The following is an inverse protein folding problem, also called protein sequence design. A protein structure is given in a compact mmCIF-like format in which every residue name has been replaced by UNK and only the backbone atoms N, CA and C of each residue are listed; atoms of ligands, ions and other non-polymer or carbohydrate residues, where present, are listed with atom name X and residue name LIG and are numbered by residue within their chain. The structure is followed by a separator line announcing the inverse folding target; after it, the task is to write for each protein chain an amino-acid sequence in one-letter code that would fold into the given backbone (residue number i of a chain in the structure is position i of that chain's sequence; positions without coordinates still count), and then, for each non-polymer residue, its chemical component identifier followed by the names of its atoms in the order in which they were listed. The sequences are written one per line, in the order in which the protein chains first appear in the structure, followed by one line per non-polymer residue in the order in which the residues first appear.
data_IF_019209782061
#
_entry.id   IF_019209782061
#
_cell.length_a   1.000
_cell.length_b   1.000
_cell.length_c   1.000
_cell.angle_alpha   90.00
_cell.angle_beta   90.00
_cell.angle_gamma   90.00
#
_symmetry.space_group_name_H-M   'P 1'
#
loop_
_entity.id
_entity.type
_entity.pdbx_description
1 polymer ?
#
# COMPACT_ATOMS: atom_id res chain seq x y z
N UNK A 1 -23.19 9.86 11.05
CA UNK A 1 -22.50 10.84 10.26
C UNK A 1 -22.26 9.69 9.25
N UNK A 2 -22.62 10.19 8.25
CA UNK A 2 -22.11 9.96 6.43
C UNK A 2 -21.01 9.26 6.39
N UNK A 3 -20.30 7.69 5.87
CA UNK A 3 -18.89 7.60 5.62
C UNK A 3 -18.29 8.57 4.65
N UNK A 4 -16.69 8.37 4.94
CA UNK A 4 -16.15 9.25 3.89
C UNK A 4 -15.70 8.63 2.81
N UNK A 5 -16.27 8.98 1.82
CA UNK A 5 -15.69 8.48 0.19
C UNK A 5 -14.38 8.55 0.09
N UNK A 6 -13.84 7.60 -0.58
CA UNK A 6 -12.31 7.63 -1.65
C UNK A 6 -12.55 8.58 -3.08
N UNK A 7 -11.46 8.97 -2.80
CA UNK A 7 -11.81 10.14 -4.49
C UNK A 7 -10.08 10.21 -4.25
N UNK A 8 -9.90 9.94 -5.87
CA UNK A 8 -8.77 10.04 -6.45
C UNK A 8 -8.71 11.26 -7.41
N UNK A 9 -7.16 11.80 -6.86
CA UNK A 9 -7.60 13.24 -7.96
C UNK A 9 -5.67 13.15 -8.67
N UNK A 10 -5.80 13.08 -9.95
CA UNK A 10 -4.59 13.29 -10.55
C UNK A 10 -3.77 14.95 -10.69
N UNK A 11 -2.78 14.97 -9.99
CA UNK A 11 -2.11 16.59 -10.26
C UNK A 11 -1.54 16.51 -11.56
N UNK A 12 -1.05 17.59 -12.41
CA UNK A 12 -0.04 18.02 -13.32
C UNK A 12 0.62 19.10 -12.93
N UNK A 13 1.73 19.54 -12.89
CA UNK A 13 2.50 20.70 -12.78
C UNK A 13 4.06 20.74 -14.12
N UNK A 14 3.79 21.84 -14.49
CA UNK A 14 4.64 22.23 -15.72
C UNK A 14 5.82 23.38 -15.85
N UNK A 15 5.60 24.01 -14.48
CA UNK A 15 6.03 25.53 -14.56
C UNK A 15 7.84 25.02 -13.97
N UNK A 16 8.67 26.17 -13.41
CA UNK A 16 9.47 26.54 -12.98
C UNK A 16 10.21 25.08 -12.15
N UNK A 17 9.05 25.42 -10.87
CA UNK A 17 9.13 24.13 -9.43
C UNK A 17 8.28 23.33 -9.14
N UNK A 18 7.85 22.38 -10.68
CA UNK A 18 6.91 22.06 -10.14
C UNK A 18 6.70 20.98 -8.97
N UNK A 19 7.75 20.53 -8.59
CA UNK A 19 7.37 19.68 -7.04
C UNK A 19 7.03 20.21 -5.69
N UNK A 20 7.67 21.57 -5.72
CA UNK A 20 7.20 22.92 -5.01
C UNK A 20 5.12 23.32 -5.32
N UNK A 21 5.10 22.96 -5.98
CA UNK A 21 3.51 23.21 -7.02
C UNK A 21 2.53 22.38 -6.45
N UNK A 22 3.32 20.69 -6.90
CA UNK A 22 2.33 19.31 -6.21
C UNK A 22 2.48 19.75 -5.01
N UNK A 23 3.57 19.87 -4.10
CA UNK A 23 3.47 19.73 -2.43
C UNK A 23 2.44 21.08 -2.06
N UNK A 24 2.10 22.33 -2.39
CA UNK A 24 1.55 23.18 -1.93
C UNK A 24 -0.36 22.65 -2.39
N UNK A 25 -0.39 21.97 -3.87
CA UNK A 25 -1.33 21.62 -3.90
C UNK A 25 -1.97 20.89 -3.41
N UNK A 26 -1.12 19.72 -2.80
CA UNK A 26 -0.96 18.26 -1.43
C UNK A 26 -1.93 19.53 -0.36
N UNK A 27 -1.36 20.45 0.10
CA UNK A 27 -1.50 20.88 1.44
C UNK A 27 -2.83 21.44 1.40
N UNK A 28 -2.60 21.92 0.05
CA UNK A 28 -4.62 22.93 -0.21
C UNK A 28 -5.79 21.87 -0.15
N UNK A 29 -5.29 20.74 -0.97
CA UNK A 29 -6.28 19.72 -0.45
C UNK A 29 -6.48 18.50 0.49
N UNK A 30 -5.90 19.29 1.58
CA UNK A 30 -5.36 18.65 3.06
C UNK A 30 -6.58 19.23 4.20
N UNK A 31 -6.57 20.91 3.57
CA UNK A 31 -6.87 21.88 3.95
C UNK A 31 -9.00 21.93 4.17
N UNK A 32 -9.19 20.85 2.62
CA UNK A 32 -10.50 21.50 2.34
C UNK A 32 -12.15 20.87 2.68
N UNK A 33 -13.23 21.23 3.04
CA UNK A 33 -13.81 20.86 4.30
C UNK A 33 -13.87 19.67 3.93
N UNK A 34 -14.04 19.24 5.06
CA UNK A 34 -14.23 17.86 5.60
C UNK A 34 -13.67 16.72 4.86
N UNK A 35 -12.03 16.86 4.46
CA UNK A 35 -11.80 16.52 3.55
C UNK A 35 -10.06 15.95 4.23
N UNK A 36 -9.17 14.61 3.79
CA UNK A 36 -8.00 14.37 4.39
C UNK A 36 -7.42 13.91 3.03
N UNK A 37 -6.30 14.29 2.98
CA UNK A 37 -5.12 13.21 2.29
C UNK A 37 -5.37 12.52 2.80
N UNK A 38 -4.91 10.88 1.84
CA UNK A 38 -5.17 9.96 2.67
C UNK A 38 -3.92 9.35 2.19
N UNK A 39 -3.56 9.26 1.11
CA UNK A 39 -2.53 8.81 0.06
C UNK A 39 -1.59 9.48 -0.80
N UNK A 40 -0.45 9.77 -1.09
CA UNK A 40 0.47 10.13 -2.46
C UNK A 40 1.25 9.51 -3.17
N UNK A 41 0.86 9.12 -4.68
CA UNK A 41 1.85 9.04 -5.38
C UNK A 41 3.27 9.56 -5.10
N UNK A 42 4.46 8.69 -5.27
CA UNK A 42 5.41 9.72 -5.78
C UNK A 42 5.48 10.36 -6.97
N UNK A 43 5.60 11.68 -7.53
CA UNK A 43 5.85 12.48 -8.33
C UNK A 43 6.35 11.56 -9.36
N UNK A 44 6.10 11.92 -10.83
CA UNK A 44 6.70 11.44 -11.91
C UNK A 44 6.86 12.05 -13.13
N UNK A 45 7.84 12.28 -13.47
CA UNK A 45 8.29 13.38 -14.53
C UNK A 45 7.72 12.31 -15.88
N UNK A 46 6.79 13.10 -16.62
CA UNK A 46 6.72 12.37 -17.94
C UNK A 46 6.55 13.36 -18.85
N UNK A 47 6.58 12.70 -20.20
CA UNK A 47 6.72 13.80 -21.70
C UNK A 47 4.82 13.86 -21.60
N UNK A 48 4.56 15.33 -22.29
CA UNK A 48 3.20 15.56 -22.90
C UNK A 48 2.92 14.94 -24.02
N UNK A 49 1.37 13.92 -24.01
CA UNK A 49 1.21 13.02 -24.51
C UNK A 49 0.39 13.64 -25.56
N UNK A 50 0.04 13.19 -27.02
CA UNK A 50 -0.90 13.69 -27.78
C UNK A 50 -1.79 13.35 -27.56
N UNK A 51 -3.07 13.40 -28.77
CA UNK A 51 -4.69 13.16 -28.34
C UNK A 51 -4.41 11.65 -28.96
N UNK A 52 -3.92 11.09 -29.26
CA UNK A 52 -3.66 9.31 -29.43
C UNK A 52 -2.72 8.63 -28.35
N UNK A 53 -2.14 9.43 -27.37
CA UNK A 53 -1.84 8.88 -26.02
C UNK A 53 -0.18 8.30 -26.03
N UNK A 54 0.59 9.18 -27.23
CA UNK A 54 1.59 8.81 -27.24
C UNK A 54 2.42 10.18 -26.83
N UNK A 55 3.64 10.23 -26.41
CA UNK A 55 4.54 11.10 -26.32
C UNK A 55 4.91 12.15 -27.54
N UNK A 56 4.90 13.46 -27.31
CA UNK A 56 4.45 14.56 -27.94
C UNK A 56 7.01 14.35 -28.57
N UNK A 57 7.08 14.81 -29.85
CA UNK A 57 7.91 14.86 -30.33
C UNK A 57 8.76 15.82 -29.59
N UNK A 58 9.73 16.37 -29.02
CA UNK A 58 10.32 17.33 -28.05
C UNK A 58 9.68 18.08 -27.18
N UNK A 59 8.65 17.30 -26.37
CA UNK A 59 7.63 18.08 -25.66
C UNK A 59 8.77 18.23 -24.18
N UNK A 60 7.88 19.47 -23.56
CA UNK A 60 8.11 19.55 -22.26
C UNK A 60 7.62 18.52 -20.99
N UNK A 61 8.38 18.36 -20.34
CA UNK A 61 8.53 17.49 -18.98
C UNK A 61 7.21 17.75 -18.46
N UNK A 62 6.49 17.42 -18.07
CA UNK A 62 5.35 17.50 -16.96
C UNK A 62 5.47 16.97 -15.51
N UNK A 63 5.50 17.02 -14.29
CA UNK A 63 5.23 16.71 -13.59
C UNK A 63 3.75 15.71 -13.09
N UNK A 64 3.81 14.71 -13.17
CA UNK A 64 2.43 14.46 -12.63
C UNK A 64 2.23 13.56 -11.21
N UNK A 65 1.16 13.37 -10.16
CA UNK A 65 1.28 12.57 -9.65
C UNK A 65 -0.29 12.04 -9.35
N UNK A 66 -0.59 10.68 -8.11
CA UNK A 66 -2.26 10.59 -8.20
C UNK A 66 -2.01 10.68 -6.46
N UNK A 67 -3.27 11.41 -5.93
CA UNK A 67 -3.81 11.39 -4.33
C UNK A 67 -5.37 10.80 -4.34
N UNK A 68 -4.77 10.43 -3.17
CA UNK A 68 -6.41 9.77 -2.77
C UNK A 68 -6.80 10.77 -1.52
N UNK A 69 -7.92 10.89 -1.85
CA UNK A 69 -8.59 11.93 -0.84
C UNK A 69 -9.66 10.86 0.37
N UNK A 70 -9.84 11.35 1.46
CA UNK A 70 -11.08 10.65 2.16
C UNK A 70 -11.72 11.73 2.72
N UNK A 71 -12.73 11.95 2.22
CA UNK A 71 -14.47 12.89 1.93
C UNK A 71 -15.54 12.75 2.54
N UNK A 72 -15.86 13.62 2.95
CA UNK A 72 -17.67 13.54 3.04
C UNK A 72 -18.57 14.57 1.67
N UNK A 73 -17.23 14.99 1.35
CA UNK A 73 -18.16 16.16 0.33
C UNK A 73 -18.59 14.91 -1.27
N UNK A 74 -19.58 15.99 -1.57
CA UNK A 74 -20.01 14.56 -2.94
C UNK A 74 -19.28 15.24 -4.30
N UNK A 75 -18.94 14.15 -5.18
CA UNK A 75 -17.90 14.31 -6.18
C UNK A 75 -18.40 15.73 -6.88
N UNK A 76 -19.56 16.41 -6.78
CA UNK A 76 -19.34 18.42 -7.36
C UNK A 76 -18.88 19.16 -6.72
N UNK A 77 -18.88 18.50 -5.65
CA UNK A 77 -18.92 19.73 -5.02
C UNK A 77 -17.04 19.44 -4.32
N UNK A 78 -16.50 18.53 -4.23
CA UNK A 78 -15.27 18.08 -4.44
C UNK A 78 -15.03 18.70 -5.81
N UNK A 79 -15.53 18.32 -6.78
CA UNK A 79 -14.85 19.34 -8.10
C UNK A 79 -14.88 20.62 -7.84
N UNK A 80 -15.72 21.11 -7.47
CA UNK A 80 -15.92 22.93 -7.50
C UNK A 80 -14.42 23.23 -6.24
N UNK A 81 -14.42 22.30 -5.29
CA UNK A 81 -13.22 22.99 -4.71
C UNK A 81 -11.74 22.99 -5.41
N UNK A 82 -11.76 21.48 -6.03
CA UNK A 82 -10.76 20.86 -6.72
C UNK A 82 -10.16 22.12 -7.49
N UNK A 83 -11.44 22.99 -8.64
CA UNK A 83 -11.07 24.12 -9.60
C UNK A 83 -10.97 25.37 -8.61
N UNK A 84 -11.52 25.80 -7.79
CA UNK A 84 -11.37 26.90 -6.51
C UNK A 84 -9.73 26.91 -6.06
N UNK A 85 -8.85 25.61 -6.22
CA UNK A 85 -7.49 25.14 -5.99
C UNK A 85 -7.08 25.84 -6.83
N UNK A 86 -7.26 25.22 -7.94
CA UNK A 86 -6.35 25.31 -9.59
C UNK A 86 -6.31 27.07 -9.79
N UNK A 87 -7.60 27.99 -9.82
CA UNK A 87 -7.93 29.10 -9.33
C UNK A 87 -6.84 30.08 -8.87
N UNK A 88 -6.29 29.42 -7.60
CA UNK A 88 -5.43 29.83 -6.62
C UNK A 88 -4.45 29.77 -6.68
N UNK A 89 -3.99 29.02 -8.10
CA UNK A 89 -3.10 28.29 -7.73
C UNK A 89 -2.53 29.31 -9.20
N UNK A 90 -3.50 30.01 -9.84
CA UNK A 90 -2.65 30.62 -11.19
C UNK A 90 -3.50 30.55 -11.94
N UNK A 91 -4.23 29.17 -11.92
CA UNK A 91 -4.43 28.56 -13.62
C UNK A 91 -5.52 29.37 -14.07
N UNK A 92 -5.21 29.97 -15.24
CA UNK A 92 -6.17 30.81 -16.43
C UNK A 92 -6.50 29.79 -17.41
N UNK A 93 -7.91 29.35 -17.75
CA UNK A 93 -8.00 28.46 -18.72
C UNK A 93 -8.07 29.12 -20.33
N UNK A 94 -7.22 29.41 -21.05
CA UNK A 94 -7.07 30.33 -22.36
C UNK A 94 -6.21 29.24 -23.03
N UNK A 95 -6.43 28.22 -23.85
CA UNK A 95 -5.75 26.90 -24.77
C UNK A 95 -4.79 26.30 -23.51
N UNK A 96 -4.47 25.42 -25.13
CA UNK A 96 -3.39 23.89 -23.84
C UNK A 96 -2.16 24.78 -23.55
N UNK A 97 -1.97 26.05 -23.26
CA UNK A 97 -0.01 26.73 -22.66
C UNK A 97 -0.23 27.05 -21.19
N UNK A 98 0.76 25.76 -21.03
CA UNK A 98 1.30 26.49 -19.59
C UNK A 98 0.26 25.90 -18.23
N UNK A 99 0.16 24.21 -18.08
CA UNK A 99 -0.20 24.13 -16.77
C UNK A 99 0.47 24.70 -15.12
N UNK A 100 -0.24 25.62 -15.02
CA UNK A 100 0.40 26.43 -13.67
C UNK A 100 -0.24 24.75 -12.32
N UNK A 101 -0.76 24.74 -12.35
CA UNK A 101 -1.78 23.87 -11.70
C UNK A 101 -2.96 22.58 -12.03
N UNK A 102 -3.01 21.51 -12.48
CA UNK A 102 -4.11 20.66 -13.25
C UNK A 102 -4.31 19.70 -12.06
N UNK A 103 -6.07 19.94 -11.71
CA UNK A 103 -6.85 18.44 -10.49
C UNK A 103 -7.83 18.34 -11.31
N UNK A 104 -7.13 16.91 -12.08
CA UNK A 104 -8.48 16.01 -12.45
C UNK A 104 -9.49 14.81 -11.22
N UNK A 105 -10.47 15.25 -11.03
CA UNK A 105 -10.77 14.01 -10.39
C UNK A 105 -11.24 13.20 -11.09
N UNK A 106 -10.17 12.16 -10.33
CA UNK A 106 -10.50 10.62 -10.99
C UNK A 106 -11.29 9.75 -11.15
N UNK A 107 -11.67 9.38 -10.06
CA UNK A 107 -12.70 8.53 -9.83
C UNK A 107 -13.28 8.77 -7.75
N UNK A 108 -14.48 8.57 -7.61
CA UNK A 108 -14.93 8.64 -6.43
C UNK A 108 -15.69 7.21 -5.90
N UNK A 109 -15.47 6.62 -4.86
CA UNK A 109 -15.62 5.03 -4.62
C UNK A 109 -15.67 4.55 -5.99
N UNK A 110 -17.00 3.61 -6.21
CA UNK A 110 -17.02 2.67 -7.12
C UNK A 110 -18.29 3.87 -8.10
N UNK A 111 -18.31 4.76 -8.12
CA UNK A 111 -20.11 6.05 -8.62
C UNK A 111 -19.00 5.67 -9.99
N UNK A 112 -19.91 5.29 -11.13
CA UNK A 112 -20.01 5.35 -12.42
C UNK A 112 -20.56 6.70 -13.65
N UNK A 113 -21.22 7.16 -12.78
CA UNK A 113 -21.46 8.93 -13.40
C UNK A 113 -22.38 9.53 -12.55
N UNK A 114 -22.08 10.51 -12.07
CA UNK A 114 -22.91 11.39 -10.78
C UNK A 114 -22.74 12.90 -11.60
N UNK A 115 -24.46 13.23 -11.54
CA UNK A 115 -24.77 14.20 -12.52
C UNK A 115 -24.25 14.38 -13.83
N UNK A 116 -23.63 15.60 -14.06
CA UNK A 116 -22.82 15.71 -15.32
C UNK A 116 -20.99 15.47 -15.72
N UNK A 117 -20.80 14.40 -14.37
CA UNK A 117 -19.63 14.14 -14.28
C UNK A 117 -19.25 12.42 -14.40
N UNK A 118 -18.66 12.29 -15.07
CA UNK A 118 -18.25 11.03 -15.76
C UNK A 118 -17.13 10.08 -15.23
N UNK A 119 -17.25 9.61 -13.93
CA UNK A 119 -16.46 8.66 -13.29
C UNK A 119 -16.10 7.36 -13.15
N UNK A 120 -15.49 6.94 -13.28
CA UNK A 120 -13.89 7.22 -13.43
C UNK A 120 -13.49 8.19 -14.59
N UNK A 121 -12.69 9.48 -14.54
CA UNK A 121 -12.54 10.33 -15.95
C UNK A 121 -12.21 9.22 -16.88
N UNK A 122 -12.66 9.92 -18.22
CA UNK A 122 -12.90 9.12 -19.69
C UNK A 122 -11.23 8.64 -19.84
N UNK A 123 -11.06 8.01 -20.31
CA UNK A 123 -9.88 7.74 -21.42
C UNK A 123 -8.36 7.10 -20.21
N UNK A 124 -8.76 6.92 -19.27
CA UNK A 124 -7.91 6.18 -18.15
C UNK A 124 -7.05 5.18 -18.66
N UNK A 125 -7.94 4.59 -19.93
CA UNK A 125 -6.98 3.12 -20.61
C UNK A 125 -5.99 3.29 -21.41
N UNK A 126 -5.63 5.02 -21.33
CA UNK A 126 -4.61 5.32 -22.38
C UNK A 126 -3.92 6.09 -21.61
N UNK A 127 -3.79 6.40 -20.17
CA UNK A 127 -3.20 7.81 -19.36
C UNK A 127 -2.30 7.21 -18.54
N UNK A 128 -0.86 6.77 -18.98
CA UNK A 128 0.18 5.94 -18.31
C UNK A 128 0.41 6.74 -17.29
N UNK A 129 0.31 8.29 -17.31
CA UNK A 129 0.65 9.06 -16.63
C UNK A 129 -0.31 9.13 -15.07
N UNK A 130 -1.08 8.35 -15.19
CA UNK A 130 -2.17 8.48 -14.24
C UNK A 130 -2.04 7.06 -13.72
N UNK A 131 -2.34 6.26 -14.59
CA UNK A 131 -2.62 4.80 -14.30
C UNK A 131 -1.26 4.03 -13.61
N UNK A 132 0.02 4.66 -14.16
CA UNK A 132 1.46 4.23 -13.22
C UNK A 132 1.65 5.06 -11.96
N UNK A 133 1.40 6.38 -11.06
CA UNK A 133 1.23 6.52 -9.70
C UNK A 133 -0.20 6.02 -9.78
N UNK A 134 -1.25 5.74 -9.89
CA UNK A 134 -2.70 5.36 -9.09
C UNK A 134 -2.09 3.89 -8.48
N UNK A 135 -1.46 3.21 -9.42
CA UNK A 135 -0.87 1.62 -8.96
C UNK A 135 -0.22 1.83 -8.12
N UNK A 136 0.57 2.61 -7.18
CA UNK A 136 1.11 2.88 -6.14
C UNK A 136 0.35 3.26 -5.08
N UNK A 137 -0.32 4.02 -5.11
CA UNK A 137 -1.75 4.40 -4.32
C UNK A 137 -2.50 3.30 -3.93
N UNK A 138 -3.36 3.00 -5.48
CA UNK A 138 -4.23 2.01 -4.72
C UNK A 138 -4.36 0.99 -6.11
N UNK A 139 -3.34 -0.01 -5.98
CA UNK A 139 -3.20 -1.06 -6.59
C UNK A 139 -4.09 -2.17 -6.86
N UNK A 140 -5.42 -1.92 -6.30
CA UNK A 140 -6.78 -2.83 -6.36
C UNK A 140 -8.19 -1.97 -6.45
N UNK A 141 -7.58 -0.87 -7.13
CA UNK A 141 -8.96 0.05 -7.23
C UNK A 141 -9.29 -0.38 -8.28
N UNK A 142 -10.76 -0.86 -8.90
CA UNK A 142 -11.14 -1.10 -9.86
C UNK A 142 -11.04 0.07 -10.99
N UNK A 143 -11.16 0.25 -11.77
CA UNK A 143 -11.50 1.16 -13.01
C UNK A 143 -11.81 0.28 -14.58
N UNK A 144 -13.14 0.74 -14.78
CA UNK A 144 -13.24 0.72 -16.28
C UNK A 144 -11.51 0.77 -17.34
N UNK A 145 -12.01 -0.61 -18.32
CA UNK A 145 -11.15 -0.93 -19.27
C UNK A 145 -11.60 -0.98 -20.59
N UNK A 146 -10.76 -0.92 -21.51
CA UNK A 146 -11.76 -1.43 -22.99
C UNK A 146 -12.24 -2.61 -23.21
N UNK A 147 -13.66 -2.63 -24.04
CA UNK A 147 -14.47 -3.44 -24.37
C UNK A 147 -15.40 -3.66 -22.75
N UNK A 148 -15.66 -3.02 -21.38
CA UNK A 148 -16.62 -2.88 -20.67
C UNK A 148 -16.24 -3.38 -19.64
N UNK A 149 -14.60 -4.07 -19.64
CA UNK A 149 -14.36 -4.82 -18.31
C UNK A 149 -14.22 -3.52 -17.49
N UNK A 150 -13.77 -4.50 -15.63
CA UNK A 150 -13.21 -3.40 -15.27
C UNK A 150 -12.09 -4.53 -14.34
N UNK A 151 -11.18 -3.97 -14.50
CA UNK A 151 -9.65 -4.06 -13.55
C UNK A 151 -9.07 -3.52 -12.62
N UNK A 152 -8.52 -4.08 -11.88
CA UNK A 152 -7.66 -3.57 -10.85
C UNK A 152 -6.92 -2.68 -11.86
N UNK A 153 -6.14 -1.55 -10.74
CA UNK A 153 -5.61 -0.07 -11.12
C UNK A 153 -4.02 -0.74 -11.85
N UNK A 154 -3.69 -1.33 -10.84
CA UNK A 154 -2.45 -1.98 -10.92
C UNK A 154 -2.43 -3.20 -12.57
N UNK A 155 -3.10 -3.71 -13.16
CA UNK A 155 -3.67 -4.85 -13.54
C UNK A 155 -3.59 -3.62 -15.06
N UNK A 156 -4.92 -2.53 -15.01
CA UNK A 156 -4.56 -1.83 -15.99
C UNK A 156 -3.60 -0.91 -16.47
N UNK A 157 -2.36 -0.78 -15.71
CA UNK A 157 -1.31 -0.08 -15.60
C UNK A 157 -0.53 -1.20 -16.22
N UNK A 158 -0.39 -2.63 -15.91
CA UNK A 158 0.78 -3.37 -16.50
C UNK A 158 0.61 -3.88 -18.03
N UNK A 159 -0.90 -4.03 -17.91
CA UNK A 159 -1.54 -3.81 -19.56
C UNK A 159 -1.24 -3.06 -20.43
N UNK A 160 -1.05 -1.78 -20.01
CA UNK A 160 -0.68 -0.39 -20.72
C UNK A 160 0.44 -0.63 -21.08
N UNK A 161 1.50 -0.75 -20.33
CA UNK A 161 2.79 -1.09 -20.32
C UNK A 161 3.59 -2.49 -21.03
N UNK A 162 2.75 -3.26 -20.78
CA UNK A 162 3.11 -4.71 -22.07
C UNK A 162 2.54 -3.97 -23.23
N UNK A 163 1.35 -3.84 -23.52
CA UNK A 163 0.99 -3.16 -24.94
C UNK A 163 1.43 -2.02 -25.37
N UNK A 164 2.17 -1.28 -24.82
CA UNK A 164 2.96 -0.15 -25.47
C UNK A 164 4.00 0.57 -24.67
N UNK A 165 4.96 -0.24 -24.48
CA UNK A 165 6.14 -0.01 -23.49
C UNK A 165 6.63 1.57 -23.98
N UNK A 166 6.49 2.24 -25.08
CA UNK A 166 6.88 3.53 -25.02
C UNK A 166 6.00 4.54 -24.13
N UNK A 167 4.91 4.16 -23.20
CA UNK A 167 4.34 4.68 -22.92
C UNK A 167 4.65 4.91 -21.12
N UNK A 168 5.63 3.86 -21.15
CA UNK A 168 6.45 3.66 -19.89
C UNK A 168 8.16 5.04 -19.75
N UNK A 169 8.46 5.01 -21.26
CA UNK A 169 9.42 5.77 -21.50
C UNK A 169 9.66 7.18 -20.92
N UNK A 170 11.08 7.60 -19.94
CA UNK A 170 10.56 9.42 -19.77
C UNK A 170 9.99 9.42 -18.21
N UNK A 171 9.32 7.70 -17.51
CA UNK A 171 8.75 8.17 -16.20
C UNK A 171 9.99 8.44 -15.34
N UNK A 172 10.68 9.50 -15.28
CA UNK A 172 11.82 9.65 -14.19
C UNK A 172 10.79 9.46 -12.71
N UNK A 173 10.48 8.64 -11.34
CA UNK A 173 10.29 8.87 -10.31
C UNK A 173 10.82 9.53 -9.87
N UNK A 174 10.25 10.55 -8.74
CA UNK A 174 10.83 11.25 -8.04
C UNK A 174 10.70 11.45 -6.56
N UNK A 175 11.45 12.34 -5.70
CA UNK A 175 11.14 12.02 -4.23
C UNK A 175 10.12 12.09 -4.04
N UNK A 176 9.24 11.17 -2.92
CA UNK A 176 7.86 12.03 -2.24
C UNK A 176 7.21 12.87 -2.00
N UNK A 177 6.30 13.82 -2.12
CA UNK A 177 5.78 15.02 -1.54
C UNK A 177 6.29 14.84 -0.22
N UNK A 178 6.09 16.09 0.17
CA UNK A 178 5.68 16.46 1.85
C UNK A 178 4.06 15.65 2.44
N UNK A 179 3.82 14.46 3.25
CA UNK A 179 2.75 14.83 3.29
C UNK A 179 2.00 15.56 4.47
N UNK A 180 1.05 16.26 4.69
CA UNK A 180 0.51 16.82 5.63
C UNK A 180 0.89 15.97 7.13
N UNK A 181 0.82 17.16 7.66
CA UNK A 181 1.56 16.47 9.83
C UNK A 181 -0.15 16.60 10.25
N UNK A 182 0.10 16.20 11.02
CA UNK A 182 -1.46 16.11 11.93
C UNK A 182 -0.85 16.73 13.30
N UNK A 183 -1.45 17.85 14.36
CA UNK A 183 -1.44 18.03 15.47
C UNK A 183 -2.87 17.69 16.14
N UNK A 184 -2.40 16.54 17.11
CA UNK A 184 -3.45 16.38 17.92
C UNK A 184 -3.43 16.20 19.42
N UNK A 185 -4.20 15.61 20.24
CA UNK A 185 -3.86 15.30 21.72
C UNK A 185 -3.10 13.77 21.42
N UNK A 186 -2.00 13.57 21.91
CA UNK A 186 -0.98 12.59 22.12
C UNK A 186 -0.99 11.83 23.52
N UNK A 187 -1.38 10.77 23.61
CA UNK A 187 -1.08 9.58 25.30
C UNK A 187 -0.54 8.70 24.55
N UNK A 188 0.52 7.86 25.71
CA UNK A 188 1.09 6.95 25.56
C UNK A 188 0.44 6.26 26.66
N UNK A 189 -0.02 4.78 26.73
CA UNK A 189 -1.00 3.73 26.78
C UNK A 189 0.02 2.55 27.14
N UNK A 190 0.02 2.12 28.55
CA UNK A 190 0.95 1.09 28.97
C UNK A 190 0.39 -0.27 29.11
N UNK A 191 -1.28 0.26 29.71
CA UNK A 191 -1.84 -1.07 30.39
C UNK A 191 -3.00 -1.06 29.53
N UNK A 192 -3.94 -2.31 30.13
CA UNK A 192 -5.17 -2.94 29.49
C UNK A 192 -6.20 -1.80 29.77
N UNK A 193 -6.29 -1.32 31.07
CA UNK A 193 -6.85 -0.23 31.85
C UNK A 193 -6.74 1.05 31.24
N UNK A 194 -5.75 1.35 30.99
CA UNK A 194 -5.59 2.67 30.32
C UNK A 194 -5.79 2.79 29.14
N UNK A 195 -5.58 1.67 27.92
CA UNK A 195 -6.33 1.63 26.85
C UNK A 195 -8.21 1.30 27.03
N UNK A 196 -8.76 0.86 28.11
CA UNK A 196 -9.91 0.47 28.23
C UNK A 196 -10.44 2.38 28.29
N UNK A 197 -10.17 3.00 29.24
CA UNK A 197 -10.20 4.60 29.81
C UNK A 197 -10.05 4.73 28.95
N UNK A 198 -9.26 5.37 27.81
CA UNK A 198 -9.38 5.93 26.40
C UNK A 198 -9.84 5.56 26.00
N UNK A 199 -10.32 4.47 25.37
CA UNK A 199 -11.11 4.12 23.97
C UNK A 199 -12.60 4.56 24.34
N UNK A 200 -12.38 4.09 25.74
CA UNK A 200 -14.06 4.41 26.58
C UNK A 200 -14.78 6.09 25.97
N UNK A 201 -13.33 6.79 26.66
CA UNK A 201 -13.53 8.57 26.90
C UNK A 201 -13.93 9.39 25.23
N UNK A 202 -13.34 7.95 24.25
CA UNK A 202 -13.39 8.88 22.96
C UNK A 202 -14.87 8.72 22.22
N UNK A 203 -15.18 10.08 21.53
CA UNK A 203 -16.17 10.27 20.39
C UNK A 203 -15.55 10.67 19.21
N UNK A 204 -16.26 9.58 18.16
CA UNK A 204 -15.66 9.39 16.81
C UNK A 204 -15.09 7.77 16.20
N UNK A 205 -14.42 7.52 15.24
CA UNK A 205 -13.89 6.10 14.70
C UNK A 205 -12.41 6.02 15.21
N UNK A 206 -12.20 4.80 15.37
CA UNK A 206 -10.70 4.57 15.47
C UNK A 206 -9.66 3.79 14.55
N UNK A 207 -8.76 4.30 14.02
CA UNK A 207 -7.77 3.84 13.00
C UNK A 207 -6.92 2.89 13.84
N UNK A 208 -6.55 1.77 13.50
CA UNK A 208 -6.00 0.60 14.64
C UNK A 208 -4.60 0.57 13.89
N UNK A 209 -3.47 0.60 14.32
CA UNK A 209 -2.00 0.46 13.33
C UNK A 209 -1.34 -0.73 14.30
N UNK A 210 -1.65 -1.88 13.92
CA UNK A 210 -0.80 -2.80 15.28
C UNK A 210 0.65 -2.66 14.63
N UNK A 211 1.80 -2.68 15.54
CA UNK A 211 3.27 -2.45 14.96
C UNK A 211 3.73 -3.33 16.39
N UNK A 212 5.20 -3.45 15.82
CA UNK A 212 6.22 -4.39 17.07
C UNK A 212 7.34 -3.37 17.52
N UNK A 213 7.42 -1.83 16.60
CA UNK A 213 8.53 -1.23 16.79
C UNK A 213 9.82 -1.31 16.18
N UNK A 214 10.63 -0.34 16.03
CA UNK A 214 11.92 -0.44 15.09
C UNK A 214 11.18 0.08 14.10
N UNK A 215 10.12 1.11 13.80
CA UNK A 215 9.40 2.13 12.71
C UNK A 215 10.41 2.63 12.16
N UNK A 216 9.56 2.37 10.37
CA UNK A 216 10.73 2.80 9.23
C UNK A 216 9.33 3.86 8.52
N UNK A 217 9.61 4.40 7.58
CA UNK A 217 8.84 5.19 6.47
C UNK A 217 8.00 4.36 6.41
N UNK A 218 7.43 3.18 6.38
CA UNK A 218 6.07 1.91 5.92
C UNK A 218 5.10 2.02 6.73
N UNK A 219 5.74 2.09 8.36
CA UNK A 219 5.22 2.55 9.01
C UNK A 219 4.39 3.76 9.09
N UNK A 220 5.20 4.89 8.66
CA UNK A 220 4.51 5.87 8.80
C UNK A 220 3.06 6.42 7.83
N UNK A 221 3.24 5.72 6.85
CA UNK A 221 2.64 5.67 5.79
C UNK A 221 1.28 4.93 5.78
N UNK A 222 1.60 3.85 7.11
CA UNK A 222 0.08 3.07 8.03
C UNK A 222 -0.79 4.44 8.83
N UNK A 223 0.03 5.20 9.62
CA UNK A 223 -0.57 5.95 10.32
C UNK A 223 -1.15 7.18 9.82
N UNK A 224 -0.28 7.57 8.64
CA UNK A 224 -0.92 8.47 7.96
C UNK A 224 -2.09 8.12 7.36
N UNK A 225 -2.15 7.31 6.73
CA UNK A 225 -3.63 6.52 6.36
C UNK A 225 -4.39 6.38 7.20
N UNK A 226 -4.55 5.86 8.31
CA UNK A 226 -5.40 5.93 9.37
C UNK A 226 -6.15 6.91 9.68
N UNK A 227 -5.08 8.40 9.97
CA UNK A 227 -5.45 9.69 10.56
C UNK A 227 -6.02 10.26 9.45
N UNK A 228 -5.90 9.86 8.19
CA UNK A 228 -7.04 10.70 6.82
C UNK A 228 -8.09 9.90 7.15
N UNK A 229 -8.20 8.72 7.44
CA UNK A 229 -9.63 7.69 7.11
C UNK A 229 -10.56 7.73 8.20
N UNK A 230 -9.60 8.12 9.89
CA UNK A 230 -10.32 7.97 10.98
C UNK A 230 -10.03 8.91 11.75
N UNK A 231 -10.76 9.44 12.86
CA UNK A 231 -11.13 10.48 13.96
C UNK A 231 -9.60 10.10 14.26
N UNK A 232 -9.62 9.29 15.19
CA UNK A 232 -8.43 8.94 16.20
C UNK A 232 -7.64 7.74 15.77
N UNK A 233 -6.09 7.82 15.82
CA UNK A 233 -5.31 6.77 15.54
C UNK A 233 -4.91 6.16 16.77
N UNK A 234 -5.09 4.86 17.35
CA UNK A 234 -4.62 3.82 17.86
C UNK A 234 -2.76 3.30 17.17
N UNK A 235 -2.03 3.76 17.28
CA UNK A 235 -1.15 2.69 16.97
C UNK A 235 -0.72 1.74 18.22
N UNK A 236 0.57 0.60 17.74
CA UNK A 236 0.99 -0.28 19.01
C UNK A 236 2.29 -0.49 19.06
N UNK A 237 2.93 -0.82 19.86
CA UNK A 237 4.14 -0.51 19.88
C UNK A 237 4.82 -1.95 20.79
N UNK A 238 4.37 -3.21 20.25
CA UNK A 238 4.63 -4.50 20.88
C UNK A 238 5.40 -5.72 20.34
N UNK A 239 6.44 -5.70 21.00
CA UNK A 239 7.23 -7.10 20.32
C UNK A 239 6.77 -8.32 21.07
N UNK A 240 5.72 -8.80 20.07
CA UNK A 240 4.72 -10.35 20.20
C UNK A 240 5.62 -11.53 20.26
N UNK A 241 5.89 -12.23 21.66
CA UNK A 241 6.63 -13.61 21.86
C UNK A 241 6.14 -14.69 21.16
N UNK A 242 4.68 -14.57 20.89
CA UNK A 242 3.97 -15.37 20.18
C UNK A 242 4.16 -16.13 18.83
N UNK A 243 4.73 -14.81 18.18
CA UNK A 243 4.95 -15.38 16.50
C UNK A 243 6.51 -15.30 16.50
N UNK A 244 7.33 -15.87 17.43
CA UNK A 244 8.59 -15.69 17.78
C UNK A 244 8.99 -17.39 17.10
N UNK A 245 9.54 -18.06 17.03
CA UNK A 245 10.13 -19.33 17.02
C UNK A 245 11.37 -19.52 18.08
N UNK A 246 11.90 -20.56 18.27
CA UNK A 246 13.32 -20.58 19.15
C UNK A 246 14.64 -20.75 18.07
N UNK A 247 15.16 -20.23 18.43
CA UNK A 247 16.31 -19.00 17.71
C UNK A 247 15.70 -18.30 17.05
N UNK A 248 14.82 -17.85 16.44
CA UNK A 248 14.39 -16.63 16.21
C UNK A 248 15.02 -15.37 16.78
N UNK A 249 14.98 -14.19 16.15
CA UNK A 249 15.47 -12.67 16.68
C UNK A 249 14.98 -12.18 17.72
N UNK A 250 13.67 -12.41 18.40
CA UNK A 250 13.11 -11.94 20.07
C UNK A 250 14.50 -11.08 20.36
N UNK A 251 14.95 -11.74 21.01
CA UNK A 251 16.33 -11.40 21.60
C UNK A 251 17.27 -9.96 21.27
N UNK A 252 17.29 -10.04 19.93
CA UNK A 252 17.77 -8.96 18.86
C UNK A 252 17.06 -8.39 18.61
N UNK A 253 15.71 -7.93 18.46
CA UNK A 253 14.73 -7.37 17.90
C UNK A 253 14.42 -5.81 18.52
N UNK A 254 15.17 -4.87 17.44
CA UNK A 254 15.70 -3.68 17.88
C UNK A 254 14.41 -3.34 18.35
N UNK A 255 14.61 -2.02 19.49
CA UNK A 255 13.85 -1.34 20.53
C UNK A 255 14.04 -0.15 20.54
N UNK A 256 13.43 1.33 19.73
CA UNK A 256 13.66 2.00 19.44
C UNK A 256 12.55 3.40 19.57
N UNK A 257 12.05 2.89 21.14
CA UNK A 257 10.90 3.19 22.11
C UNK A 257 10.73 4.78 21.72
N UNK A 258 11.57 5.60 22.10
CA UNK A 258 11.68 7.26 22.05
C UNK A 258 11.36 7.62 20.56
N UNK A 259 11.98 7.33 20.05
CA UNK A 259 12.02 7.50 18.48
C UNK A 259 10.68 6.96 17.44
N UNK A 260 10.13 5.54 17.99
CA UNK A 260 9.03 5.26 17.41
C UNK A 260 7.79 6.27 17.93
N UNK A 261 7.56 6.18 18.81
CA UNK A 261 6.54 7.42 19.64
C UNK A 261 6.54 8.61 18.82
N UNK A 262 7.86 9.54 18.40
CA UNK A 262 8.22 10.57 17.91
C UNK A 262 7.62 10.83 16.50
N UNK A 263 7.98 9.37 15.78
CA UNK A 263 7.27 9.31 14.80
C UNK A 263 5.83 9.08 14.00
N UNK A 264 5.08 8.15 15.10
CA UNK A 264 4.12 8.30 15.00
C UNK A 264 3.13 9.08 15.64
N UNK A 265 3.44 9.58 16.69
CA UNK A 265 2.98 11.56 17.24
C UNK A 265 2.83 12.45 15.93
N UNK A 266 4.05 12.51 14.89
CA UNK A 266 4.03 13.04 14.24
C UNK A 266 3.47 12.94 12.73
N UNK A 267 3.18 11.75 12.87
CA UNK A 267 2.10 11.00 11.59
C UNK A 267 0.35 11.22 11.76
N UNK A 268 0.38 11.93 12.88
CA UNK A 268 -1.37 11.90 13.24
C UNK A 268 -1.53 10.28 14.18
N UNK A 269 -1.08 9.83 15.13
CA UNK A 269 -1.36 9.11 16.15
C UNK A 269 -1.79 10.06 17.15
N UNK A 270 -3.23 9.60 18.15
CA UNK A 270 -3.94 9.66 18.77
C UNK A 270 -3.33 9.22 20.14
N UNK A 271 -2.92 7.77 20.28
CA UNK A 271 -2.33 6.83 21.24
C UNK A 271 -1.24 6.08 20.47
N UNK A 272 -0.31 6.05 21.49
CA UNK A 272 0.47 4.60 21.22
C UNK A 272 -0.09 3.49 22.49
N UNK A 273 -0.31 2.56 21.92
CA UNK A 273 -1.13 1.50 23.16
C UNK A 273 0.59 0.83 23.19
N UNK A 274 1.60 0.73 24.04
CA UNK A 274 3.08 -0.17 24.69
C UNK A 274 2.95 -0.98 26.00
N UNK A 275 2.14 -1.72 25.62
CA UNK A 275 2.01 -2.94 26.57
C UNK A 275 3.46 -3.33 27.58
N UNK A 276 3.51 -4.29 28.65
CA UNK A 276 4.40 -5.20 28.58
C UNK A 276 4.00 -6.47 28.52
N UNK A 277 4.46 -7.63 27.99
CA UNK A 277 4.26 -8.99 27.60
C UNK A 277 3.05 -9.32 29.18
N UNK A 278 3.25 -9.10 30.41
CA UNK A 278 2.40 -9.72 30.76
C UNK A 278 1.33 -9.27 31.40
N UNK A 279 0.88 -7.93 30.93
CA UNK A 279 -0.26 -7.34 30.98
C UNK A 279 -1.14 -7.30 29.77
N UNK A 280 -0.70 -8.38 28.49
CA UNK A 280 -1.25 -9.10 27.47
C UNK A 280 -1.48 -10.19 27.76
N UNK A 281 -0.56 -11.28 27.94
CA UNK A 281 0.32 -12.75 28.43
C UNK A 281 0.13 -13.02 30.02
N UNK A 282 -1.17 -12.52 30.80
CA UNK A 282 -0.62 -12.90 32.03
C UNK A 282 -0.64 -14.45 32.51
N UNK A 283 -0.42 -14.96 33.90
CA UNK A 283 -0.38 -16.33 34.41
C UNK A 283 -1.19 -17.32 33.83
N UNK A 284 -0.91 -18.03 33.24
CA UNK A 284 -2.57 -19.02 32.71
C UNK A 284 -2.40 -19.32 31.92
N UNK A 285 -1.98 -18.34 30.85
CA UNK A 285 -2.46 -17.74 29.38
C UNK A 285 -2.26 -18.81 28.31
N UNK A 286 -3.64 -19.61 28.15
CA UNK A 286 -3.51 -20.59 27.06
C UNK A 286 -4.77 -20.34 25.91
N UNK A 287 -5.39 -19.31 25.95
CA UNK A 287 -5.94 -19.41 24.44
C UNK A 287 -5.59 -18.68 23.24
N UNK A 288 -5.54 -18.93 22.03
CA UNK A 288 -4.93 -19.01 20.87
C UNK A 288 -5.98 -19.32 20.02
N UNK A 289 -5.39 -18.03 19.07
CA UNK A 289 -6.35 -18.43 17.46
C UNK A 289 -5.65 -18.92 16.02
N UNK A 290 -6.34 -20.17 15.92
CA UNK A 290 -5.12 -20.96 14.67
C UNK A 290 -5.88 -21.24 13.86
N UNK A 291 -5.34 -20.73 12.77
CA UNK A 291 -5.61 -20.53 11.00
C UNK A 291 -5.72 -21.97 11.10
N UNK A 292 -5.86 -22.22 9.92
CA UNK A 292 -6.01 -24.02 9.44
C UNK A 292 -5.13 -23.85 8.23
N UNK A 293 -5.15 -24.17 7.45
CA UNK A 293 -3.85 -24.88 6.45
C UNK A 293 -3.54 -23.67 5.85
N UNK A 294 -4.01 -22.81 5.68
CA UNK A 294 -2.93 -21.72 5.15
C UNK A 294 -2.07 -21.14 5.88
N UNK A 295 -1.75 -21.32 7.02
CA UNK A 295 -0.93 -20.57 8.11
C UNK A 295 0.51 -22.14 7.89
N UNK A 296 0.09 -22.93 6.66
CA UNK A 296 1.16 -24.66 6.93
C UNK A 296 1.79 -24.07 5.65
N UNK A 297 1.65 -22.99 5.00
CA UNK A 297 2.02 -22.51 3.54
C UNK A 297 3.06 -21.50 3.73
N UNK A 298 3.90 -21.36 2.84
CA UNK A 298 4.92 -19.87 2.96
C UNK A 298 5.76 -19.64 3.74
N UNK A 299 5.35 -18.74 4.47
CA UNK A 299 6.25 -17.79 6.30
C UNK A 299 5.59 -19.17 6.69
N UNK A 300 4.41 -19.64 6.80
CA UNK A 300 3.66 -20.44 8.07
C UNK A 300 4.74 -21.61 8.01
N UNK A 301 5.24 -22.34 6.62
CA UNK A 301 5.78 -23.24 6.65
C UNK A 301 7.17 -23.41 7.04
N UNK A 302 7.90 -22.20 7.13
CA UNK A 302 9.05 -21.48 7.44
C UNK A 302 9.12 -21.54 8.86
N UNK A 303 8.23 -20.93 9.34
CA UNK A 303 7.84 -20.03 10.82
C UNK A 303 6.67 -21.06 11.42
N UNK A 304 7.27 -21.89 11.81
CA UNK A 304 5.41 -22.72 12.68
C UNK A 304 5.33 -22.16 13.70
N UNK A 305 3.84 -22.36 13.64
CA UNK A 305 3.10 -21.72 15.34
C UNK A 305 3.56 -19.58 14.80
N UNK A 306 3.68 -19.13 14.30
CA UNK A 306 4.17 -18.11 13.71
C UNK A 306 2.54 -17.16 13.76
N UNK A 307 2.04 -17.42 13.04
CA UNK A 307 0.75 -17.08 12.61
C UNK A 307 -0.30 -17.27 13.25
N UNK A 308 -0.43 -17.91 14.21
CA UNK A 308 -0.91 -18.68 16.02
C UNK A 308 -0.80 -17.15 16.58
N UNK A 309 0.41 -17.18 16.82
CA UNK A 309 1.11 -15.93 17.76
C UNK A 309 0.32 -14.39 16.72
N UNK A 310 0.20 -14.37 16.04
CA UNK A 310 0.37 -12.89 15.33
C UNK A 310 -1.41 -13.07 15.31
N UNK A 311 -2.44 -14.05 14.97
CA UNK A 311 -3.93 -13.81 15.06
C UNK A 311 -4.08 -13.66 16.24
N UNK A 312 -3.38 -14.53 17.44
CA UNK A 312 -3.72 -14.29 18.72
C UNK A 312 -3.90 -12.86 18.98
N UNK A 313 -2.27 -12.14 19.04
CA UNK A 313 -2.48 -10.98 19.54
C UNK A 313 -3.26 -9.99 18.42
N UNK A 314 -3.25 -10.05 17.27
CA UNK A 314 -4.21 -9.34 16.69
C UNK A 314 -5.79 -9.26 17.05
N UNK A 315 -5.96 -9.99 17.11
CA UNK A 315 -7.57 -10.20 17.76
C UNK A 315 -7.92 -9.50 19.25
N UNK A 316 -6.85 -10.09 20.33
CA UNK A 316 -6.86 -9.10 21.49
C UNK A 316 -6.53 -7.40 21.11
N UNK A 317 -5.39 -7.00 20.25
CA UNK A 317 -5.88 -5.26 19.67
C UNK A 317 -6.85 -5.39 19.36
N UNK A 318 -7.81 -6.13 18.11
CA UNK A 318 -9.26 -5.98 17.96
C UNK A 318 -9.94 -5.41 18.65
N UNK A 319 -10.34 -6.12 19.40
CA UNK A 319 -11.04 -6.11 20.63
C UNK A 319 -11.18 -5.45 21.74
N UNK A 320 -9.95 -5.16 21.86
CA UNK A 320 -9.17 -3.62 22.59
C UNK A 320 -9.56 -2.30 21.78
N UNK A 321 -9.11 -2.14 20.69
CA UNK A 321 -9.04 -0.96 20.06
C UNK A 321 -10.55 -0.57 19.78
N UNK A 322 -11.26 -1.17 19.68
CA UNK A 322 -12.39 -1.38 18.35
C UNK A 322 -12.55 -0.25 17.80
N UNK A 323 -11.37 -0.85 16.50
CA UNK A 323 -11.56 -0.08 15.53
C UNK A 323 -12.90 0.29 14.40
N UNK A 324 -12.91 1.33 13.61
CA UNK A 324 -13.41 1.38 12.63
C UNK A 324 -12.94 0.76 11.66
N UNK A 325 -11.67 0.60 11.44
CA UNK A 325 -10.72 0.56 10.50
C UNK A 325 -9.31 0.16 11.07
N UNK A 326 -8.57 -0.82 10.90
CA UNK A 326 -7.59 -1.63 11.26
C UNK A 326 -6.55 -2.05 9.15
N UNK A 327 -5.33 -1.10 9.86
CA UNK A 327 -4.20 -1.00 8.54
C UNK A 327 -3.09 -1.81 8.74
N UNK A 328 -3.06 -2.36 7.61
CA UNK A 328 -1.75 -3.19 7.68
C UNK A 328 -0.90 -3.46 6.15
N UNK A 329 -0.09 -3.38 6.19
CA UNK A 329 0.82 -3.33 5.01
C UNK A 329 0.46 -4.21 3.97
N UNK A 330 0.84 -4.51 2.79
CA UNK A 330 0.89 -5.59 1.60
C UNK A 330 2.14 -6.27 1.42
N UNK A 331 3.19 -5.72 2.32
CA UNK A 331 4.32 -6.58 2.36
C UNK A 331 4.49 -7.95 3.36
N UNK A 332 3.64 -8.01 4.05
CA UNK A 332 3.23 -9.41 4.72
C UNK A 332 1.77 -9.92 4.49
N UNK A 333 2.31 -10.28 3.29
CA UNK A 333 0.71 -10.46 1.87
C UNK A 333 -0.07 -11.96 3.07
N UNK A 334 0.77 -12.10 3.14
CA UNK A 334 -0.33 -13.38 3.59
C UNK A 334 -0.72 -13.48 5.32
N UNK A 335 0.08 -12.59 6.16
CA UNK A 335 -0.39 -11.95 6.85
C UNK A 335 -1.78 -11.40 6.86
N UNK A 336 -1.92 -10.15 5.74
CA UNK A 336 -3.12 -9.13 5.53
C UNK A 336 -3.98 -10.65 5.06
N UNK A 337 -3.79 -11.83 4.33
CA UNK A 337 -5.09 -12.34 4.13
C UNK A 337 -5.28 -13.54 5.60
N UNK A 338 -4.35 -13.65 6.38
CA UNK A 338 -5.01 -14.69 7.27
C UNK A 338 -5.42 -13.55 8.40
N UNK A 339 -5.23 -12.49 8.59
CA UNK A 339 -6.13 -11.52 9.23
C UNK A 339 -7.01 -11.11 8.97
N UNK A 340 -7.55 -11.13 7.50
CA UNK A 340 -8.73 -10.57 6.52
C UNK A 340 -9.82 -12.22 7.06
N UNK A 341 -9.41 -13.35 6.60
CA UNK A 341 -9.95 -14.34 7.23
C UNK A 341 -9.97 -14.71 8.51
N UNK A 342 -9.87 -14.41 9.30
CA UNK A 342 -10.04 -14.01 10.80
C UNK A 342 -10.83 -13.30 11.35
N UNK A 343 -11.10 -11.68 10.56
CA UNK A 343 -11.89 -10.70 10.46
C UNK A 343 -13.25 -11.25 10.14
N UNK A 344 -13.48 -11.60 9.21
CA UNK A 344 -14.44 -12.43 8.51
C UNK A 344 -15.15 -13.60 9.22
N UNK A 345 -14.10 -14.49 9.52
CA UNK A 345 -15.07 -16.03 9.79
C UNK A 345 -15.24 -15.58 11.54
N UNK A 346 -14.95 -14.55 12.52
CA UNK A 346 -15.27 -14.47 13.74
C UNK A 346 -16.01 -13.23 14.08
N UNK A 347 -16.66 -13.11 12.43
CA UNK A 347 -17.39 -11.12 12.59
C UNK A 347 -17.07 -10.61 13.26
N UNK A 348 -15.61 -9.80 13.03
CA UNK A 348 -15.48 -8.91 13.92
C UNK A 348 -15.81 -7.88 13.45
N UNK A 349 -15.93 -6.60 13.92
CA UNK A 349 -16.95 -5.34 13.46
C UNK A 349 -15.42 -4.71 13.38
N UNK A 350 -15.79 -3.93 12.03
CA UNK A 350 -14.82 -3.03 11.42
C UNK A 350 -14.35 -3.54 10.15
N UNK A 351 -12.99 -2.77 9.34
CA UNK A 351 -12.48 -2.57 8.08
C UNK A 351 -10.88 -3.15 8.15
N UNK A 352 -10.92 -4.14 7.40
CA UNK A 352 -9.31 -4.06 7.26
C UNK A 352 -9.29 -3.52 6.14
N UNK A 353 -8.05 -2.55 6.11
CA UNK A 353 -7.29 -2.20 5.04
C UNK A 353 -5.70 -2.16 4.86
N UNK A 354 -6.40 -2.30 3.77
CA UNK A 354 -4.78 -2.97 3.14
C UNK A 354 -3.88 -1.75 2.07
N UNK A 355 -2.70 -2.03 2.32
CA UNK A 355 -1.49 -0.26 2.49
C UNK A 355 -0.63 -0.56 1.60
N UNK A 356 -0.38 -0.44 0.26
CA UNK A 356 1.22 -0.38 -0.39
C UNK A 356 1.93 -0.70 0.18
N UNK A 357 2.78 -1.47 -0.20
CA UNK A 357 4.10 -1.75 0.66
C UNK A 357 5.06 -0.53 -0.15
N UNK A 358 5.64 0.19 1.14
CA UNK A 358 6.83 0.97 1.03
C UNK A 358 8.20 0.82 0.68
N UNK A 359 8.79 1.27 -0.63
CA UNK A 359 9.72 1.05 -1.13
C UNK A 359 11.18 1.92 -0.79
N UNK A 360 12.42 1.58 -0.72
CA UNK A 360 13.61 2.68 -0.58
C UNK A 360 13.34 3.12 -1.89
N UNK A 361 14.57 4.09 -2.09
CA UNK A 361 14.98 4.92 -3.44
C UNK A 361 15.32 3.89 -4.70
N UNK A 362 16.24 2.73 -3.89
CA UNK A 362 16.56 1.70 -4.81
C UNK A 362 15.84 0.40 -4.79
N UNK A 363 14.43 1.15 -4.75
CA UNK A 363 13.40 -0.55 -4.73
C UNK A 363 13.30 -1.22 -3.67
N UNK A 364 13.89 -0.95 -2.68
CA UNK A 364 14.10 -2.49 -1.90
C UNK A 364 12.76 -2.25 -0.47
N UNK A 365 11.56 -2.97 -0.71
CA UNK A 365 11.07 -3.67 0.32
C UNK A 365 11.70 -2.80 1.87
N UNK A 366 10.95 -1.73 2.48
CA UNK A 366 11.31 -1.06 3.73
C UNK A 366 10.91 -2.55 4.75
N UNK A 367 11.87 -2.93 5.85
CA UNK A 367 11.53 -3.92 7.15
C UNK A 367 12.53 -3.08 8.04
N UNK A 368 12.46 -3.45 9.36
CA UNK A 368 13.20 -2.82 10.36
C UNK A 368 14.21 -3.80 10.01
N UNK A 369 14.29 -5.34 9.82
CA UNK A 369 15.68 -5.86 9.40
C UNK A 369 16.53 -5.44 8.83
N UNK A 370 16.11 -5.17 7.60
CA UNK A 370 16.93 -4.00 6.48
C UNK A 370 18.47 -3.49 7.31
N UNK A 371 18.15 -3.23 8.34
CA UNK A 371 19.81 -2.62 9.32
C UNK A 371 20.46 -4.38 9.44
N UNK A 372 20.13 -5.23 9.14
CA UNK A 372 21.15 -6.23 9.56
C UNK A 372 21.71 -6.69 8.63
N UNK A 373 21.44 -5.79 7.45
CA UNK A 373 22.36 -5.99 5.98
C UNK A 373 23.77 -5.23 6.15
N UNK A 374 24.85 -5.72 5.65
CA UNK A 374 25.61 -4.97 5.20
C UNK A 374 25.62 -3.87 3.95
N UNK A 375 26.64 -3.25 3.34
CA UNK A 375 26.46 -2.91 2.62
C UNK A 375 26.55 -3.36 1.31
N UNK A 376 27.14 -4.43 1.41
CA UNK A 376 27.26 -5.72 0.23
C UNK A 376 26.36 -6.57 0.19
N UNK A 377 25.82 -7.42 1.55
CA UNK A 377 24.49 -7.72 1.24
C UNK A 377 23.63 -6.41 0.93
N UNK A 378 22.87 -5.40 1.17
CA UNK A 378 22.62 -4.36 0.97
C UNK A 378 21.88 -3.74 -0.36
N UNK A 379 23.41 -3.93 -1.34
CA UNK A 379 23.11 -4.09 -2.78
C UNK A 379 22.47 -4.70 -3.72
N UNK A 380 22.97 -6.37 -3.02
CA UNK A 380 22.10 -7.69 -3.26
C UNK A 380 20.89 -7.57 -3.06
N UNK A 381 20.10 -6.97 -2.05
CA UNK A 381 18.83 -7.10 -1.71
C UNK A 381 18.21 -5.99 -2.33
N UNK A 382 18.98 -5.05 -2.60
CA UNK A 382 18.12 -3.80 -3.69
C UNK A 382 17.85 -4.72 -5.15
N UNK A 383 18.72 -5.78 -5.66
CA UNK A 383 18.15 -5.77 -7.05
C UNK A 383 16.66 -7.29 -7.24
N UNK A 384 16.20 -7.77 -5.58
CA UNK A 384 15.23 -8.60 -5.48
C UNK A 384 13.84 -7.72 -6.10
N UNK A 385 13.76 -6.79 -6.06
CA UNK A 385 12.16 -6.03 -6.41
C UNK A 385 12.23 -5.78 -7.59
N UNK A 386 13.46 -5.74 -8.51
CA UNK A 386 13.52 -5.56 -10.26
C UNK A 386 13.50 -7.13 -10.06
N UNK A 387 14.12 -7.91 -10.31
CA UNK A 387 13.69 -9.76 -10.79
C UNK A 387 11.75 -9.66 -10.18
N UNK A 388 11.05 -9.46 -9.08
CA UNK A 388 10.05 -9.69 -9.26
C UNK A 388 9.00 -9.01 -10.33
N UNK A 389 9.94 -8.06 -10.11
CA UNK A 389 9.00 -7.19 -11.40
C UNK A 389 9.28 -7.51 -12.64
N UNK A 390 10.46 -7.96 -13.47
CA UNK A 390 10.70 -8.56 -14.26
C UNK A 390 9.69 -10.16 -14.63
N UNK A 391 9.89 -11.19 -13.59
CA UNK A 391 8.99 -11.46 -13.37
C UNK A 391 7.30 -11.58 -13.63
N UNK A 392 7.43 -10.52 -12.66
CA UNK A 392 5.38 -10.29 -12.72
C UNK A 392 5.03 -9.86 -14.69
N UNK A 393 5.96 -9.16 -14.79
CA UNK A 393 5.66 -8.48 -16.59
C UNK A 393 5.97 -9.79 -17.39
N UNK A 394 6.57 -11.03 -17.44
CA UNK A 394 6.57 -12.13 -18.21
C UNK A 394 5.66 -12.56 -18.08
N UNK A 395 4.76 -13.05 -16.62
CA UNK A 395 3.44 -13.31 -16.41
C UNK A 395 2.40 -12.48 -17.23
N UNK A 396 2.04 -11.54 -16.82
CA UNK A 396 1.44 -10.41 -17.03
C UNK A 396 1.53 -10.52 -19.37
N UNK A 397 2.89 -10.43 -20.06
CA UNK A 397 2.78 -10.81 -20.70
C UNK A 397 2.44 -12.34 -21.95
N UNK A 398 2.09 -13.17 -20.77
CA UNK A 398 1.66 -14.79 -21.52
C UNK A 398 2.85 -15.63 -21.24
N UNK A 399 3.43 -15.38 -20.44
CA UNK A 399 4.73 -16.33 -20.32
C UNK A 399 3.85 -17.50 -19.50
N UNK A 400 4.44 -18.82 -19.63
CA UNK A 400 3.87 -20.03 -18.68
C UNK A 400 4.43 -19.31 -16.74
N UNK A 401 3.70 -19.71 -16.70
CA UNK A 401 3.61 -19.48 -14.84
C UNK A 401 5.33 -20.23 -14.14
N UNK A 402 5.25 -21.51 -14.60
CA UNK A 402 6.32 -22.40 -13.92
C UNK A 402 7.82 -22.12 -14.59
N UNK A 403 7.26 -21.60 -15.52
CA UNK A 403 8.77 -21.14 -16.46
C UNK A 403 9.10 -19.88 -16.00
N UNK A 404 8.04 -18.95 -15.78
CA UNK A 404 8.63 -17.65 -14.90
C UNK A 404 9.07 -17.63 -13.56
N UNK A 405 8.21 -18.32 -12.88
CA UNK A 405 8.66 -18.64 -11.12
C UNK A 405 10.36 -19.70 -11.45
N UNK A 406 10.44 -20.49 -12.60
CA UNK A 406 11.75 -21.32 -12.11
C UNK A 406 12.68 -20.03 -12.95
N UNK A 407 12.54 -19.12 -13.86
CA UNK A 407 13.49 -17.96 -14.00
C UNK A 407 13.90 -16.74 -12.91
N UNK A 408 12.64 -16.71 -12.31
CA UNK A 408 13.02 -15.60 -11.35
C UNK A 408 13.79 -16.42 -10.23
N UNK A 409 14.02 -17.56 -10.08
CA UNK A 409 14.17 -18.59 -8.87
C UNK A 409 15.63 -18.43 -9.44
N UNK A 410 16.22 -19.31 -10.74
CA UNK A 410 17.79 -18.67 -11.20
C UNK A 410 18.21 -17.34 -11.23
N UNK A 411 17.52 -16.52 -11.47
CA UNK A 411 18.28 -15.16 -11.63
C UNK A 411 18.13 -14.40 -10.03
N UNK A 412 17.41 -15.19 -8.87
CA UNK A 412 18.00 -14.14 -7.64
C UNK A 412 19.08 -15.26 -6.99
N UNK A 413 18.80 -16.85 -7.40
CA UNK A 413 20.30 -17.31 -6.96
C UNK A 413 21.79 -16.77 -7.87
N UNK A 414 21.45 -16.00 -8.77
CA UNK A 414 22.56 -15.51 -9.54
C UNK A 414 22.54 -14.49 -8.76
N UNK A 415 22.03 -13.78 -8.73
CA UNK A 415 22.05 -12.30 -7.40
C UNK A 415 22.60 -12.13 -6.10
N UNK A 416 23.09 -13.80 -5.73
CA UNK A 416 23.59 -13.90 -4.37
C UNK A 416 22.19 -13.86 -3.14
N UNK A 417 20.88 -14.31 -3.66
CA UNK A 417 19.51 -14.35 -2.92
C UNK A 417 19.30 -15.68 -2.89
N UNK A 418 19.36 -16.36 -2.16
CA UNK A 418 18.63 -17.78 -1.63
C UNK A 418 17.22 -17.61 -1.75
N UNK A 419 16.06 -18.39 -2.74
CA UNK A 419 15.00 -18.10 -2.36
C UNK A 419 14.27 -19.03 -1.15
N UNK A 420 13.73 -18.95 -0.35
CA UNK A 420 13.06 -19.71 0.82
C UNK A 420 12.03 -20.64 -0.42
N UNK A 421 11.41 -19.34 -0.96
CA UNK A 421 9.64 -19.90 -2.26
C UNK A 421 9.83 -18.46 -2.86
N UNK A 422 9.52 -18.72 -4.19
CA UNK A 422 8.90 -17.95 -4.90
C UNK A 422 7.01 -18.45 -4.91
N UNK A 423 6.58 -17.97 -5.59
CA UNK A 423 4.67 -18.28 -5.69
C UNK A 423 3.50 -17.16 -6.23
N UNK A 424 3.21 -17.97 -7.25
CA UNK A 424 1.48 -17.09 -7.52
C UNK A 424 0.38 -17.29 -6.86
N UNK A 425 0.10 -16.47 -5.86
CA UNK A 425 -1.43 -16.63 -5.22
C UNK A 425 -2.21 -15.61 -5.53
N UNK A 426 -3.38 -15.97 -5.25
CA UNK A 426 -4.71 -14.96 -5.41
C UNK A 426 -4.31 -13.82 -3.95
N UNK A 427 -4.49 -12.05 -4.41
CA UNK A 427 -3.72 -11.49 -2.98
C UNK A 427 -5.05 -11.11 -2.10
N UNK A 428 -6.23 -11.58 -2.20
CA UNK A 428 -7.10 -11.89 -0.43
C UNK A 428 -6.99 -13.42 -0.32
N UNK A 429 -7.66 -14.22 -0.77
CA UNK A 429 -7.46 -15.51 -0.64
C UNK A 429 -5.99 -16.30 -0.12
N UNK A 430 -5.09 -15.80 -0.64
CA UNK A 430 -3.72 -16.20 -0.54
C UNK A 430 -3.65 -17.68 -0.76
N UNK A 431 -4.54 -18.27 -1.92
CA UNK A 431 -4.27 -19.21 -2.47
C UNK A 431 -3.69 -19.88 -3.78
N UNK A 432 -3.50 -20.79 -4.22
CA UNK A 432 -2.96 -20.60 -5.76
C UNK A 432 -4.01 -20.04 -6.93
N UNK A 433 -3.79 -19.54 -7.47
CA UNK A 433 -4.05 -18.94 -9.01
C UNK A 433 -4.83 -19.76 -9.53
N UNK A 434 -5.92 -19.81 -10.21
CA UNK A 434 -6.43 -20.78 -10.87
C UNK A 434 -5.94 -19.86 -12.43
N UNK A 435 -5.89 -20.76 -13.54
CA UNK A 435 -5.77 -20.39 -15.00
C UNK A 435 -6.52 -19.86 -15.67
N UNK A 436 -7.20 -18.56 -15.10
CA UNK A 436 -8.21 -17.37 -15.66
C UNK A 436 -7.75 -16.14 -15.15
N UNK A 437 -8.72 -15.44 -15.08
CA UNK A 437 -8.52 -13.66 -15.21
C UNK A 437 -8.80 -13.37 -13.94
N UNK A 438 -8.06 -14.06 -12.73
CA UNK A 438 -8.02 -13.79 -11.21
C UNK A 438 -7.04 -13.06 -10.88
N UNK A 439 -6.86 -12.13 -10.35
CA UNK A 439 -5.60 -10.89 -9.26
C UNK A 439 -4.75 -11.85 -8.87
N UNK A 440 -3.50 -11.56 -9.28
CA UNK A 440 -2.28 -12.53 -8.81
C UNK A 440 -1.32 -11.57 -8.54
N UNK A 441 -0.82 -12.28 -7.36
CA UNK A 441 0.21 -11.73 -6.86
C UNK A 441 1.41 -12.40 -6.35
N UNK A 442 2.31 -12.31 -6.84
CA UNK A 442 3.76 -13.11 -7.56
C UNK A 442 4.54 -12.42 -6.01
N UNK A 443 4.91 -13.63 -4.85
CA UNK A 443 5.28 -13.56 -3.57
C UNK A 443 6.39 -14.16 -3.75
N UNK A 444 7.43 -13.60 -2.91
CA UNK A 444 8.69 -14.17 -2.48
C UNK A 444 8.98 -13.98 -0.97
N UNK A 445 10.00 -14.64 -0.41
CA UNK A 445 11.02 -14.58 0.61
C UNK A 445 12.43 -15.36 0.12
N UNK A 446 13.37 -14.29 0.64
CA UNK A 446 14.73 -14.69 0.10
C UNK A 446 15.84 -14.39 1.41
N UNK A 447 16.67 -15.23 1.30
CA UNK A 447 17.91 -14.89 2.15
C UNK A 447 19.37 -14.33 1.74
N UNK A 448 19.40 -13.23 2.23
CA UNK A 448 21.06 -12.78 1.92
C UNK A 448 21.95 -12.63 3.15
N UNK A 449 22.95 -13.51 3.35
CA UNK A 449 23.71 -13.24 4.72
C UNK A 449 23.16 -13.70 5.77
N UNK A 450 22.61 -14.58 5.73
CA UNK A 450 21.13 -15.17 7.24
C UNK A 450 20.13 -14.11 7.03
N UNK A 451 20.19 -13.15 6.61
CA UNK A 451 18.93 -12.04 6.40
C UNK A 451 17.85 -12.60 5.77
N UNK A 452 16.90 -12.71 6.25
CA UNK A 452 15.78 -13.40 5.71
C UNK A 452 14.48 -12.12 5.14
N UNK A 453 14.27 -11.45 3.56
CA UNK A 453 13.68 -10.41 3.35
C UNK A 453 12.48 -11.00 2.34
N UNK A 454 11.30 -10.21 2.54
CA UNK A 454 10.02 -10.82 1.48
C UNK A 454 9.44 -9.68 0.97
N UNK A 455 9.28 -10.22 0.16
CA UNK A 455 8.45 -8.95 -0.93
C UNK A 455 7.55 -9.89 -1.55
N UNK A 456 6.44 -8.89 -2.37
CA UNK A 456 5.51 -9.35 -3.14
C UNK A 456 5.24 -8.14 -4.67
N UNK A 457 4.91 -8.62 -5.77
CA UNK A 457 4.14 -8.08 -6.94
C UNK A 457 3.21 -8.21 -7.43
N UNK A 458 2.27 -7.28 -7.49
CA UNK A 458 0.87 -7.59 -8.17
C UNK A 458 1.34 -7.93 -9.56
N UNK A 459 0.76 -9.01 -10.46
CA UNK A 459 0.54 -9.52 -12.04
C UNK A 459 -0.73 -8.53 -12.66
N UNK A 460 -0.26 -8.28 -13.56
CA UNK A 460 -1.11 -7.81 -14.52
C UNK A 460 -2.16 -9.11 -15.20
N UNK A 461 -3.35 -9.33 -14.88
CA UNK A 461 -4.10 -10.08 -15.67
C UNK A 461 -4.20 -9.70 -17.38
N UNK A 462 -3.36 -10.70 -18.19
CA UNK A 462 -3.31 -10.37 -19.26
C UNK A 462 -3.11 -11.30 -20.29
N UNK A 463 -3.31 -12.73 -20.02
CA UNK A 463 -3.80 -13.99 -20.76
C UNK A 463 -3.71 -15.20 -20.27
N UNK A 464 -4.47 -16.14 -20.57
CA UNK A 464 -4.76 -17.36 -19.67
C UNK A 464 -3.12 -18.36 -19.78
N UNK A 465 -2.98 -18.48 -18.42
CA UNK A 465 -1.60 -19.21 -17.99
C UNK A 465 -2.27 -20.55 -18.06
N UNK A 466 -1.56 -21.00 -18.96
CA UNK A 466 -1.54 -22.67 -19.58
C UNK A 466 -0.81 -23.20 -18.31
N UNK A 467 -1.64 -24.34 -18.26
CA UNK A 467 -1.08 -25.01 -17.35
C UNK A 467 -1.05 -26.51 -17.68
N UNK A 468 0.38 -27.03 -18.05
CA UNK A 468 0.40 -28.43 -18.71
C UNK A 468 -0.54 -29.40 -17.67
N UNK A 469 -1.14 -29.66 -18.56
CA UNK A 469 -2.28 -30.86 -18.11
C UNK A 469 -1.83 -32.13 -18.03
N UNK A 470 -1.17 -32.14 -16.55
CA UNK A 470 -0.59 -33.82 -15.77
C UNK A 470 -1.80 -34.90 -16.72
N UNK A 471 -0.68 -35.65 -17.80
CA UNK A 471 -1.28 -36.94 -18.02
C UNK A 471 -1.67 -37.95 -16.51
N UNK A 472 -2.58 -38.76 -16.40
CA UNK A 472 -2.65 -39.42 -15.33
C UNK A 472 -1.96 -40.54 -15.11
#
# INVERSE_FOLDING_TARGET
MTARARAFVGLGADEADPLRRLAEALASLDRLPETRVAAASRPRRTPYLGDDGRPLENAPLVTNAVVELSTRLAPEALLEALLHVEHQAGRVRDGRASRALDLDLLAWDQERRHGLLELPHPRLDERAFVLAPWAEVAPLFPVPWRDGDTLPVATAWARLEASDPSCAVGHEVLDPLPFPAREQPFVVLRTRAELAAWRDGLVGDVGLVPTMGALHAGHATLVQRAAACTDHVLATLFVNPLQFGAGEDLDRYPRTFDEDVALLRHHGAAAVYAPAVDDLYGPGFGTYVVPETLADLHEGAVRPGHFRGVLTIVLKLWMRARPSQAFFAWKDAQQLALVRRMVEDLDLPGRLVACPTRHAADGLALSSRNRYLDDSARARAARFPAALEEAATAIAAGAERDDALASLEARLRADGLAPDYVDLVHPERFLPVAPSSEPALLVAAVRVDGVRLLDNRFVADGTRVAVRGGSA
#
